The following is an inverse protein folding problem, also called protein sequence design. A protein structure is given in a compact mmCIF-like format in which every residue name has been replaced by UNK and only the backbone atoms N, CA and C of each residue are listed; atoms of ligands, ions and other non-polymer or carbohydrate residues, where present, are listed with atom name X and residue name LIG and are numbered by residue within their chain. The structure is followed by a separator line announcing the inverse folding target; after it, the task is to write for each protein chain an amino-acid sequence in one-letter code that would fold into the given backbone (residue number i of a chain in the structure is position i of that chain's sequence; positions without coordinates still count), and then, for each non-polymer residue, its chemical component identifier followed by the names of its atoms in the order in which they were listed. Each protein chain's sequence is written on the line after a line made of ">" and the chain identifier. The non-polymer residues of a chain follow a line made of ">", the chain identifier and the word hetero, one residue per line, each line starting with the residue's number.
data_IF_731791341822
#
_entry.id   IF_731791341822
#
_cell.length_a   1.000
_cell.length_b   1.000
_cell.length_c   1.000
_cell.angle_alpha   90.00
_cell.angle_beta   90.00
_cell.angle_gamma   90.00
#
_symmetry.space_group_name_H-M   'P 1'
#
loop_
_entity.id
_entity.type
_entity.pdbx_description
1 polymer ?
#
# COMPACT_ATOMS: atom_id res chain seq x y z
N UNK A 1 7.27 -13.42 -5.90
CA UNK A 1 7.54 -12.27 -6.81
C UNK A 1 6.51 -12.11 -8.40
N UNK A 2 6.08 -11.03 -8.18
CA UNK A 2 5.51 -10.29 -9.25
C UNK A 2 6.29 -10.41 -10.59
N UNK A 3 5.85 -10.68 -11.55
CA UNK A 3 6.32 -11.00 -13.23
C UNK A 3 6.26 -9.30 -13.66
N UNK A 4 6.82 -8.27 -13.13
CA UNK A 4 6.87 -7.26 -13.92
C UNK A 4 8.12 -6.89 -14.54
N UNK A 5 8.19 -6.15 -15.66
CA UNK A 5 9.35 -6.13 -16.32
C UNK A 5 10.03 -4.64 -15.80
N UNK A 6 11.79 -4.63 -15.49
CA UNK A 6 12.22 -3.54 -14.64
C UNK A 6 11.70 -2.40 -14.91
N UNK A 7 11.03 -1.38 -14.13
CA UNK A 7 10.77 -0.24 -14.22
C UNK A 7 11.56 0.59 -14.51
N UNK A 8 11.47 1.38 -16.11
CA UNK A 8 12.74 2.54 -16.20
C UNK A 8 12.12 3.35 -15.54
N UNK A 9 12.38 4.11 -14.53
CA UNK A 9 12.12 5.42 -13.99
C UNK A 9 13.47 6.25 -13.87
N UNK A 10 13.26 7.73 -13.82
CA UNK A 10 14.43 9.13 -13.61
C UNK A 10 14.37 8.76 -12.14
N UNK A 11 15.41 9.92 -12.04
CA UNK A 11 15.32 9.79 -10.45
C UNK A 11 14.40 11.25 -9.44
N UNK A 12 13.93 11.63 -10.16
CA UNK A 12 12.69 12.43 -9.49
C UNK A 12 11.38 11.37 -9.52
N UNK A 13 11.08 10.72 -10.29
CA UNK A 13 10.51 9.38 -10.63
C UNK A 13 10.29 8.48 -9.57
N UNK A 14 11.73 8.01 -9.13
CA UNK A 14 11.78 7.73 -8.24
C UNK A 14 11.54 8.06 -6.71
N UNK A 15 11.78 9.00 -6.35
CA UNK A 15 11.35 10.03 -5.39
C UNK A 15 10.13 10.08 -5.02
N UNK A 16 9.12 10.45 -6.26
CA UNK A 16 7.79 10.06 -6.14
C UNK A 16 8.02 8.47 -5.38
N UNK A 17 7.38 7.82 -6.45
CA UNK A 17 7.62 6.48 -5.56
C UNK A 17 7.74 5.96 -4.26
N UNK A 18 8.96 6.52 -4.20
CA UNK A 18 9.26 6.29 -2.41
C UNK A 18 8.40 7.31 -1.52
N UNK A 19 8.33 8.21 -1.91
CA UNK A 19 7.07 9.05 -1.49
C UNK A 19 5.75 8.80 -1.03
N UNK A 20 5.36 8.06 -2.04
CA UNK A 20 3.64 7.12 -2.16
C UNK A 20 3.94 6.37 -0.97
N UNK A 21 5.44 5.58 -1.02
CA UNK A 21 5.77 4.31 -0.36
C UNK A 21 5.79 4.81 1.72
N UNK A 22 6.46 5.67 1.81
CA UNK A 22 6.66 6.21 2.85
C UNK A 22 5.06 6.23 3.37
N UNK A 23 4.20 7.33 2.46
CA UNK A 23 2.96 7.79 3.12
C UNK A 23 2.11 6.84 3.61
N UNK A 24 2.04 5.26 2.81
CA UNK A 24 1.32 4.13 3.34
C UNK A 24 1.76 3.34 4.25
N UNK A 25 2.97 3.20 4.37
CA UNK A 25 3.65 2.01 5.33
C UNK A 25 3.27 1.92 6.31
N UNK A 26 2.57 3.07 7.39
CA UNK A 26 1.57 2.07 8.33
C UNK A 26 0.27 2.26 8.01
N UNK A 27 -0.15 2.05 7.10
CA UNK A 27 -1.76 2.28 6.18
C UNK A 27 -2.17 0.73 6.29
N UNK A 28 -1.23 -0.73 6.99
CA UNK A 28 -1.67 -1.67 7.51
C UNK A 28 -2.03 -2.81 6.21
N UNK A 29 -1.27 -2.27 4.99
CA UNK A 29 -1.61 -3.61 4.03
C UNK A 29 -1.13 -5.35 4.75
N UNK A 30 -0.59 -5.18 5.94
CA UNK A 30 0.38 -6.40 6.68
C UNK A 30 -1.31 -6.97 7.63
N UNK A 31 -2.16 -6.28 7.62
CA UNK A 31 -3.32 -6.45 8.61
C UNK A 31 -4.24 -7.90 7.97
N UNK A 32 -3.69 -8.68 7.45
CA UNK A 32 -4.47 -10.00 7.57
C UNK A 32 -4.60 -10.00 9.46
N UNK A 33 -5.66 -10.00 9.39
CA UNK A 33 -6.29 -10.50 10.53
C UNK A 33 -6.15 -12.09 10.78
N UNK A 34 -5.32 -12.65 10.39
CA UNK A 34 -5.63 -14.49 10.66
C UNK A 34 -5.95 -14.24 11.84
N UNK A 35 -7.87 -14.74 12.18
CA UNK A 35 -8.32 -14.99 13.54
C UNK A 35 -7.67 -15.91 14.07
N UNK A 36 -6.79 -14.93 15.41
CA UNK A 36 -5.97 -16.30 16.10
C UNK A 36 -5.16 -16.10 15.85
N UNK A 37 -3.95 -15.10 15.45
CA UNK A 37 -2.40 -14.58 15.61
C UNK A 37 -2.40 -13.83 16.94
N UNK A 38 -1.11 -14.37 17.84
CA UNK A 38 -1.23 -13.50 18.92
C UNK A 38 -0.50 -11.89 18.81
N UNK A 39 -0.07 -11.63 17.51
CA UNK A 39 -0.04 -9.84 17.77
C UNK A 39 -1.87 -9.42 17.66
N UNK A 40 -2.58 -10.10 17.37
CA UNK A 40 -4.07 -9.78 17.10
C UNK A 40 -4.69 -9.50 18.38
N UNK A 41 -3.86 -10.73 19.38
CA UNK A 41 -4.82 -10.30 20.62
C UNK A 41 -3.43 -9.23 21.30
N UNK A 42 -2.37 -8.95 21.07
CA UNK A 42 -1.82 -7.94 21.58
C UNK A 42 -2.57 -6.52 21.30
N UNK A 43 -2.82 -6.63 20.42
CA UNK A 43 -3.33 -5.40 19.94
C UNK A 43 -4.78 -5.21 20.41
N UNK A 44 -5.38 -6.35 20.48
CA UNK A 44 -6.88 -5.96 21.63
C UNK A 44 -6.66 -5.33 23.24
N UNK A 45 -5.42 -6.13 23.51
CA UNK A 45 -4.98 -5.36 24.99
C UNK A 45 -4.57 -4.20 24.88
N UNK A 46 -3.88 -3.52 23.83
CA UNK A 46 -3.31 -2.21 23.85
C UNK A 46 -4.53 -1.37 23.23
N UNK A 47 -5.64 -1.37 22.37
CA UNK A 47 -6.93 -0.78 22.13
C UNK A 47 -7.56 -0.52 23.62
N UNK A 48 -7.58 -1.88 24.52
CA UNK A 48 -8.26 -1.55 25.93
C UNK A 48 -7.64 -0.37 26.65
N UNK A 49 -6.84 0.25 26.68
CA UNK A 49 -5.39 0.58 27.39
C UNK A 49 -5.81 1.90 26.94
N UNK A 50 -5.30 2.45 25.51
CA UNK A 50 -4.91 3.49 24.54
C UNK A 50 -6.17 3.88 23.97
N UNK A 51 -7.13 3.10 24.02
CA UNK A 51 -8.27 3.29 22.79
C UNK A 51 -8.23 2.76 21.76
N UNK A 52 -9.16 2.08 20.87
CA UNK A 52 -8.79 1.80 19.22
C UNK A 52 -7.73 2.36 18.13
N UNK A 53 -5.94 1.67 18.40
CA UNK A 53 -5.19 1.97 17.43
C UNK A 53 -5.53 1.48 16.31
N UNK A 54 -6.48 2.09 15.41
CA UNK A 54 -6.84 1.94 14.19
C UNK A 54 -8.07 2.53 13.90
N UNK A 55 -8.45 3.95 14.28
CA UNK A 55 -8.71 5.08 13.15
C UNK A 55 -7.43 5.00 12.40
N UNK A 56 -7.34 4.36 11.17
CA UNK A 56 -6.68 4.51 9.91
C UNK A 56 -6.78 6.22 10.33
N UNK A 57 -6.11 6.50 9.98
CA UNK A 57 -5.82 8.19 10.11
C UNK A 57 -6.29 8.69 8.58
N UNK A 58 -7.81 9.20 8.39
CA UNK A 58 -8.28 9.89 7.13
C UNK A 58 -7.27 9.91 6.22
N UNK A 59 -6.57 8.90 5.39
CA UNK A 59 -5.60 9.14 4.31
C UNK A 59 -6.19 10.16 3.05
N UNK A 60 -5.64 11.53 2.52
CA UNK A 60 -5.74 12.20 1.64
C UNK A 60 -6.77 10.77 0.45
N UNK A 61 -7.85 11.16 0.03
CA UNK A 61 -8.01 10.12 -1.29
C UNK A 61 -7.07 10.08 -2.30
N UNK A 62 -5.91 10.73 -2.39
CA UNK A 62 -4.79 9.90 -3.18
C UNK A 62 -4.46 9.36 -2.63
N UNK A 63 -4.13 9.15 -1.36
CA UNK A 63 -3.41 8.16 -0.87
C UNK A 63 -3.65 6.69 -0.34
N UNK A 64 -4.86 6.60 -0.32
CA UNK A 64 -6.13 6.00 -0.27
C UNK A 64 -6.31 5.18 -1.29
N UNK A 65 -6.04 5.60 -2.50
CA UNK A 65 -5.94 4.39 -4.21
C UNK A 65 -4.54 4.37 -3.86
N UNK A 66 -3.62 4.84 -3.45
CA UNK A 66 -2.05 3.97 -3.33
C UNK A 66 -2.21 3.03 -2.81
N UNK A 67 -2.61 2.81 -1.24
CA UNK A 67 -2.96 1.96 -0.44
C UNK A 67 -3.53 0.67 -0.81
N UNK A 68 -4.81 1.24 -1.08
CA UNK A 68 -5.76 -0.06 -2.09
C UNK A 68 -4.93 -0.56 -3.37
N UNK A 69 -4.15 0.01 -3.80
CA UNK A 69 -3.63 -0.56 -4.90
C UNK A 69 -2.61 -1.48 -4.38
N UNK A 70 -1.67 -1.26 -3.39
CA UNK A 70 -0.46 -2.13 -2.80
C UNK A 70 -1.04 -3.21 -1.99
N UNK A 71 -2.02 -2.89 -1.14
CA UNK A 71 -2.35 -3.92 -0.71
C UNK A 71 -3.27 -5.17 -1.41
N UNK A 72 -4.35 -4.78 -2.66
CA UNK A 72 -4.54 -5.95 -3.86
C UNK A 72 -3.53 -6.49 -4.16
N UNK A 73 -2.24 -5.96 -4.69
CA UNK A 73 -1.04 -6.31 -5.62
C UNK A 73 -0.68 -6.94 -4.61
N UNK A 74 -0.16 -6.97 -3.59
CA UNK A 74 0.13 -8.00 -2.30
C UNK A 74 -0.78 -9.30 -2.41
N UNK A 75 -2.26 -8.83 -2.08
CA UNK A 75 -2.86 -10.17 -1.78
C UNK A 75 -3.25 -11.25 -3.26
N UNK A 76 -2.94 -10.67 -4.35
CA UNK A 76 -3.48 -11.38 -6.10
C UNK A 76 -2.19 -11.90 -5.63
N UNK A 77 -0.90 -11.48 -5.56
CA UNK A 77 0.61 -11.51 -6.59
C UNK A 77 0.49 -10.99 -7.92
N UNK A 78 -0.31 -10.32 -8.15
CA UNK A 78 -0.31 -9.57 -9.44
C UNK A 78 -0.25 -8.04 -9.49
N UNK A 79 -0.16 -7.08 -10.28
CA UNK A 79 -0.12 -5.92 -10.37
C UNK A 79 -1.98 -5.85 -10.50
N UNK A 80 -2.69 -4.80 -9.49
CA UNK A 80 -4.04 -4.40 -9.09
C UNK A 80 -4.86 -3.85 -10.41
N UNK A 81 -4.51 -4.44 -11.66
CA UNK A 81 -5.19 -3.85 -13.09
C UNK A 81 -6.34 -2.71 -13.10
N UNK A 82 -7.13 -2.93 -12.09
CA UNK A 82 -8.17 -2.46 -11.99
C UNK A 82 -8.03 -0.92 -11.36
N UNK A 83 -6.98 -0.78 -11.31
CA UNK A 83 -6.82 0.80 -10.21
C UNK A 83 -5.83 1.29 -10.74
N UNK A 84 -5.19 0.73 -11.69
CA UNK A 84 -3.94 1.55 -12.43
C UNK A 84 -4.62 2.64 -13.39
N UNK A 85 -5.80 2.84 -13.85
CA UNK A 85 -6.33 3.70 -14.52
C UNK A 85 -6.89 4.63 -13.21
N UNK A 86 -7.00 4.36 -12.41
CA UNK A 86 -7.32 5.75 -11.22
C UNK A 86 -6.11 6.27 -10.80
N UNK A 87 -4.94 5.24 -10.39
CA UNK A 87 -3.56 5.96 -10.49
C UNK A 87 -3.05 6.77 -11.31
N UNK A 88 -3.11 6.70 -12.97
CA UNK A 88 -2.84 7.03 -13.43
C UNK A 88 -3.62 8.47 -13.70
N UNK A 89 -5.03 8.90 -13.50
CA UNK A 89 -5.66 9.98 -12.86
C UNK A 89 -4.60 10.38 -12.66
N UNK A 90 -4.21 9.96 -11.42
CA UNK A 90 -3.67 10.86 -9.96
C UNK A 90 -2.17 11.55 -10.76
N UNK A 91 -1.62 11.42 -12.08
CA UNK A 91 -0.69 11.82 -12.25
C UNK A 91 0.69 10.77 -12.68
N UNK A 92 0.23 9.34 -12.27
CA UNK A 92 1.30 8.40 -12.03
C UNK A 92 1.45 7.41 -13.21
N UNK A 93 2.82 7.53 -13.79
CA UNK A 93 2.76 6.75 -15.29
C UNK A 93 2.68 5.32 -14.80
N UNK A 94 2.70 4.49 -15.79
CA UNK A 94 3.10 3.16 -16.21
C UNK A 94 4.41 2.15 -15.05
N UNK A 95 5.31 2.91 -15.13
CA UNK A 95 6.09 2.96 -14.91
C UNK A 95 6.64 2.78 -13.45
N UNK A 96 6.07 4.27 -12.83
CA UNK A 96 5.77 4.38 -11.45
C UNK A 96 5.02 3.21 -10.74
N UNK A 97 3.66 2.74 -11.04
CA UNK A 97 2.57 2.43 -11.01
C UNK A 97 3.34 0.67 -10.59
N UNK A 98 4.12 -0.14 -11.95
CA UNK A 98 4.97 -1.25 -12.00
C UNK A 98 5.81 -0.95 -10.83
N UNK A 99 6.72 -0.02 -10.66
CA UNK A 99 7.43 0.20 -9.57
C UNK A 99 6.74 0.21 -7.81
N UNK A 100 6.00 0.71 -7.86
CA UNK A 100 5.03 0.45 -6.62
C UNK A 100 4.89 -0.59 -6.35
N UNK A 101 4.24 -1.67 -7.36
CA UNK A 101 3.90 -2.95 -6.95
C UNK A 101 4.81 -3.95 -7.06
N UNK A 102 6.12 -3.48 -7.22
CA UNK A 102 6.78 -4.14 -7.19
C UNK A 102 8.13 -4.38 -6.07
N UNK A 103 7.88 -3.26 -5.48
CA UNK A 103 8.60 -2.64 -4.12
C UNK A 103 7.57 -2.42 -2.75
N UNK A 104 6.12 -2.40 -2.84
CA UNK A 104 5.17 -2.06 -1.79
C UNK A 104 4.06 -3.09 -2.23
N UNK A 105 3.85 -4.05 -3.03
CA UNK A 105 3.30 -5.12 -2.81
C UNK A 105 3.54 -6.28 -1.91
#
# INVERSE_FOLDING_TARGET
>A
MLNIATPKLNDTEWRDVRRALIAVEDCGCNQSPVAGSLRARLGRMVDTVLGPASRAATLPADLQLVRDFLCESRRGRRIAERLVPALASQGFNRAQIEAMALLGA
#
